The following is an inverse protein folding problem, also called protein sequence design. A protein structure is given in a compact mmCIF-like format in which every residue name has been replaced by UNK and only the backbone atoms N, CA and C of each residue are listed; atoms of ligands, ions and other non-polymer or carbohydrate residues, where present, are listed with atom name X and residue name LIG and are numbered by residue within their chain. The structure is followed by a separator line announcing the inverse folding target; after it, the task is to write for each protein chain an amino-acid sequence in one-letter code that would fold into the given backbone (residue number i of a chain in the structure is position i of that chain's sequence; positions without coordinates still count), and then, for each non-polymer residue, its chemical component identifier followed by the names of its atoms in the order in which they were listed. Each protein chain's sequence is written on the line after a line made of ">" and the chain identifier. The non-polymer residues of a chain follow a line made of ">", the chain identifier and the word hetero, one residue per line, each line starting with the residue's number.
data_IF_478788691238
#
_entry.id   IF_478788691238
#
_cell.length_a   1.000
_cell.length_b   1.000
_cell.length_c   1.000
_cell.angle_alpha   90.00
_cell.angle_beta   90.00
_cell.angle_gamma   90.00
#
_symmetry.space_group_name_H-M   'P 1'
#
loop_
_entity.id
_entity.type
_entity.pdbx_description
1 polymer ?
#
# COMPACT_ATOMS: atom_id res chain seq x y z
N UNK A 1 22.34 3.81 8.14
CA UNK A 1 21.01 3.45 6.77
C UNK A 1 21.69 2.64 5.92
N UNK A 2 23.05 3.26 5.42
CA UNK A 2 23.54 3.23 3.90
C UNK A 2 23.98 1.68 3.81
N UNK A 3 25.02 1.09 4.75
CA UNK A 3 25.53 -0.03 5.00
C UNK A 3 24.34 -1.50 4.77
N UNK A 4 23.32 -0.70 5.88
CA UNK A 4 22.15 -2.03 6.13
C UNK A 4 21.30 -2.22 4.67
N UNK A 5 21.49 -1.06 3.78
CA UNK A 5 20.34 -1.08 2.11
C UNK A 5 21.34 -1.95 1.66
N UNK A 6 22.74 -1.46 1.99
CA UNK A 6 23.78 -2.55 0.55
C UNK A 6 23.83 -3.84 0.82
N UNK A 7 24.01 -4.14 2.21
CA UNK A 7 24.00 -5.38 2.79
C UNK A 7 22.45 -6.28 2.23
N UNK A 8 21.39 -5.46 2.33
CA UNK A 8 20.08 -6.03 2.18
C UNK A 8 20.24 -6.39 0.64
N UNK A 9 20.69 -4.87 -0.03
CA UNK A 9 20.20 -5.76 -1.53
C UNK A 9 21.17 -6.83 -2.09
N UNK A 10 22.41 -6.19 -1.70
CA UNK A 10 23.49 -7.54 -2.30
C UNK A 10 23.17 -8.82 -1.88
N UNK A 11 21.97 -9.28 -0.31
CA UNK A 11 21.52 -10.49 -0.22
C UNK A 11 20.63 -10.71 -1.15
N UNK A 12 19.06 -10.17 -2.08
CA UNK A 12 18.23 -9.91 -2.39
C UNK A 12 18.82 -10.42 -3.70
N UNK A 13 19.24 -9.52 -4.25
CA UNK A 13 20.10 -9.89 -6.04
C UNK A 13 20.44 -10.92 -5.82
N UNK A 14 21.02 -11.64 -4.96
CA UNK A 14 21.59 -12.87 -5.00
C UNK A 14 20.71 -13.92 -5.34
N UNK A 15 19.88 -13.77 -4.13
CA UNK A 15 18.94 -14.38 -3.60
C UNK A 15 17.98 -14.65 -5.33
N UNK A 16 17.63 -13.65 -5.48
CA UNK A 16 16.43 -13.80 -6.33
C UNK A 16 16.51 -13.43 -7.68
N UNK A 17 17.98 -13.13 -8.41
CA UNK A 17 18.69 -12.56 -9.27
C UNK A 17 19.81 -13.37 -9.95
N UNK A 18 20.36 -13.83 -8.60
CA UNK A 18 21.78 -14.87 -9.18
C UNK A 18 22.95 -13.04 -9.70
N UNK A 19 22.84 -11.86 -9.04
CA UNK A 19 23.81 -11.41 -9.35
C UNK A 19 24.25 -10.71 -8.52
N UNK A 20 25.66 -10.20 -8.61
CA UNK A 20 26.59 -9.29 -7.38
C UNK A 20 25.76 -8.11 -7.29
N UNK A 21 26.25 -7.28 -6.38
CA UNK A 21 25.81 -5.74 -6.10
C UNK A 21 26.11 -5.19 -7.66
N UNK A 22 27.76 -5.05 -7.74
CA UNK A 22 28.29 -4.26 -8.86
C UNK A 22 27.48 -4.62 -10.45
N UNK A 23 26.86 -5.83 -10.56
CA UNK A 23 25.44 -6.02 -11.41
C UNK A 23 24.99 -5.86 -12.05
N UNK A 24 24.07 -5.21 -10.76
CA UNK A 24 22.81 -4.85 -9.96
C UNK A 24 22.66 -3.19 -10.41
N UNK A 25 21.41 -3.25 -11.74
CA UNK A 25 20.69 -1.75 -12.00
C UNK A 25 19.80 -1.28 -11.57
N UNK A 26 19.98 0.05 -11.68
CA UNK A 26 18.17 0.42 -11.25
C UNK A 26 17.07 -0.13 -11.48
N UNK A 27 17.23 -1.16 -12.74
CA UNK A 27 15.52 -1.87 -13.08
C UNK A 27 15.51 -3.17 -11.86
N UNK A 28 16.80 -3.78 -12.06
CA UNK A 28 16.87 -4.77 -10.91
C UNK A 28 16.09 -4.73 -9.44
N UNK A 29 16.49 -3.60 -9.23
CA UNK A 29 15.90 -2.87 -7.91
C UNK A 29 14.07 -2.60 -7.82
N UNK A 30 14.33 -1.79 -8.57
CA UNK A 30 12.70 -1.74 -9.18
C UNK A 30 11.62 -3.41 -8.76
N UNK A 31 12.21 -4.67 -9.73
CA UNK A 31 11.95 -5.75 -10.04
C UNK A 31 11.63 -6.51 -8.39
N UNK A 32 12.75 -6.10 -7.36
CA UNK A 32 13.05 -6.73 -6.36
C UNK A 32 11.85 -6.48 -5.36
N UNK A 33 11.81 -4.60 -5.63
CA UNK A 33 10.75 -3.80 -5.01
C UNK A 33 9.08 -3.91 -4.96
N UNK A 34 8.63 -4.79 -6.73
CA UNK A 34 7.59 -5.35 -6.61
C UNK A 34 7.36 -6.66 -6.30
N UNK A 35 8.39 -7.33 -5.81
CA UNK A 35 8.16 -8.71 -5.31
C UNK A 35 7.38 -9.96 -5.95
N UNK A 36 7.39 -9.52 -7.53
CA UNK A 36 6.16 -10.50 -7.83
C UNK A 36 5.94 -11.94 -7.83
N UNK A 37 7.28 -12.68 -6.86
CA UNK A 37 7.48 -14.14 -6.61
C UNK A 37 6.88 -14.46 -5.29
N UNK A 38 5.94 -13.06 -4.87
CA UNK A 38 4.35 -13.27 -4.13
C UNK A 38 3.38 -13.37 -4.65
N UNK A 39 3.29 -12.63 -5.78
CA UNK A 39 1.92 -12.64 -6.40
C UNK A 39 0.66 -13.51 -6.46
N UNK A 40 1.19 -14.87 -6.11
CA UNK A 40 0.03 -15.40 -6.00
C UNK A 40 -0.52 -15.65 -4.46
N UNK A 41 0.16 -15.29 -3.29
CA UNK A 41 -0.31 -14.94 -2.24
C UNK A 41 -1.25 -13.78 -1.94
N UNK A 42 -1.25 -12.95 -2.99
CA UNK A 42 -2.16 -11.76 -3.03
C UNK A 42 -3.45 -11.97 -4.61
N UNK A 43 -4.11 -12.74 -3.99
CA UNK A 43 -5.09 -12.51 -5.46
C UNK A 43 -6.12 -11.65 -5.01
N UNK A 44 -6.67 -10.76 -6.58
CA UNK A 44 -7.47 -9.67 -6.60
C UNK A 44 -8.62 -10.23 -5.96
N UNK A 45 -8.92 -11.05 -6.03
CA UNK A 45 -10.34 -11.23 -5.59
C UNK A 45 -10.86 -11.03 -4.14
N UNK A 46 -10.02 -11.23 -3.49
CA UNK A 46 -9.61 -11.16 -1.52
C UNK A 46 -9.42 -9.74 -1.21
N UNK A 47 -9.11 -8.93 -2.29
CA UNK A 47 -8.66 -7.71 -1.70
C UNK A 47 -9.67 -7.03 -0.78
N UNK A 48 -10.80 -6.50 -1.76
CA UNK A 48 -12.61 -6.07 -1.16
C UNK A 48 -12.75 -6.95 0.15
N UNK A 49 -12.57 -8.28 0.09
CA UNK A 49 -13.42 -8.90 1.14
C UNK A 49 -12.05 -8.40 2.64
N UNK A 50 -10.79 -8.66 2.31
CA UNK A 50 -9.69 -8.27 3.43
C UNK A 50 -10.01 -6.70 3.90
N UNK A 51 -10.10 -5.92 2.91
CA UNK A 51 -10.22 -4.11 3.87
C UNK A 51 -11.41 -4.92 4.90
N UNK A 52 -12.68 -4.84 3.45
CA UNK A 52 -13.54 -5.23 5.01
C UNK A 52 -13.12 -5.82 6.19
N UNK A 53 -12.94 -6.74 6.40
CA UNK A 53 -12.68 -8.02 7.16
C UNK A 53 -11.92 -6.98 8.69
N UNK A 54 -10.84 -6.38 7.66
CA UNK A 54 -9.80 -5.05 8.53
C UNK A 54 -10.41 -4.38 9.04
N UNK A 55 -10.85 -3.49 8.26
CA UNK A 55 -12.02 -1.98 9.01
C UNK A 55 -13.05 -2.43 9.83
N UNK A 56 -13.56 -3.96 9.65
CA UNK A 56 -14.99 -4.49 10.57
C UNK A 56 -13.64 -4.99 12.29
N UNK A 57 -12.64 -5.33 12.02
CA UNK A 57 -11.72 -5.02 12.99
C UNK A 57 -11.80 -3.63 13.80
N UNK A 58 -11.53 -2.54 13.42
CA UNK A 58 -11.59 -1.58 13.72
C UNK A 58 -13.24 -1.09 14.61
N UNK A 59 -13.98 -1.71 14.20
CA UNK A 59 -15.34 -0.97 14.42
C UNK A 59 -15.88 -0.13 13.12
N UNK A 60 -15.28 -0.04 11.67
CA UNK A 60 -15.43 0.35 10.65
C UNK A 60 -16.76 -0.87 9.65
N UNK A 61 -17.97 -0.53 9.61
CA UNK A 61 -18.45 -0.92 9.02
C UNK A 61 -18.68 -0.36 7.25
N UNK A 62 -17.41 -0.88 5.93
CA UNK A 62 -17.23 -0.19 5.16
C UNK A 62 -18.68 -0.52 4.48
N UNK A 63 -19.76 -1.35 4.46
CA UNK A 63 -20.67 -1.08 3.77
C UNK A 63 -22.00 -0.55 4.25
N UNK A 64 -22.09 -0.31 5.56
CA UNK A 64 -23.00 1.00 6.21
C UNK A 64 -22.26 2.18 5.76
N UNK A 65 -21.27 2.69 5.76
CA UNK A 65 -20.16 3.96 4.77
C UNK A 65 -21.12 4.44 4.03
N UNK A 66 -22.03 5.01 3.56
CA UNK A 66 -22.96 4.86 2.73
C UNK A 66 -22.05 6.92 1.61
N UNK A 67 -21.14 7.07 2.56
CA UNK A 67 -20.05 7.99 1.61
C UNK A 67 -18.92 7.72 0.92
N UNK A 68 -18.50 6.43 1.40
CA UNK A 68 -17.60 5.77 0.86
C UNK A 68 -18.19 4.64 -0.55
N UNK A 69 -17.58 5.13 -1.89
CA UNK A 69 -17.66 4.88 -2.47
C UNK A 69 -16.68 3.74 -3.24
N UNK A 70 -16.93 2.24 -3.55
CA UNK A 70 -16.09 1.75 -4.42
C UNK A 70 -16.49 1.00 -6.02
N UNK A 71 -15.22 1.76 -6.71
CA UNK A 71 -15.27 1.47 -8.17
C UNK A 71 -14.10 0.49 -8.20
N UNK A 72 -14.83 -0.64 -8.29
CA UNK A 72 -13.87 -2.05 -8.64
C UNK A 72 -14.16 -2.33 -10.07
N UNK A 73 -15.06 -2.21 -10.86
CA UNK A 73 -15.68 -2.47 -12.26
C UNK A 73 -14.22 -2.49 -13.24
N UNK A 74 -14.12 -3.30 -14.12
CA UNK A 74 -13.31 -3.67 -14.90
C UNK A 74 -14.05 -2.64 -16.04
N UNK A 75 -13.57 -1.72 -16.91
CA UNK A 75 -14.25 -0.92 -18.21
C UNK A 75 -12.89 -0.74 -18.97
N UNK A 76 -13.04 -0.71 -20.33
CA UNK A 76 -11.68 0.45 -21.22
C UNK A 76 -11.92 1.32 -20.54
N UNK A 77 -10.22 1.66 -20.91
CA UNK A 77 -9.46 3.07 -20.30
C UNK A 77 -9.69 3.25 -19.03
N UNK A 78 -9.82 2.53 -17.99
CA UNK A 78 -10.11 2.43 -16.20
C UNK A 78 -8.12 2.79 -16.08
N UNK A 79 -7.89 3.83 -15.27
CA UNK A 79 -6.75 3.36 -14.63
C UNK A 79 -6.33 1.96 -14.45
N UNK A 80 -5.03 1.06 -14.61
CA UNK A 80 -4.89 -0.28 -13.36
C UNK A 80 -4.95 0.14 -11.87
N UNK A 81 -3.98 1.23 -11.65
CA UNK A 81 -3.92 1.95 -10.65
C UNK A 81 -5.08 1.84 -8.95
N UNK A 82 -4.56 1.61 -8.58
CA UNK A 82 -5.51 2.13 -7.13
C UNK A 82 -5.54 4.05 -6.98
N UNK A 83 -6.83 4.40 -6.70
CA UNK A 83 -6.33 5.69 -6.27
C UNK A 83 -7.81 5.91 -5.47
N UNK A 84 -7.84 7.33 -4.57
CA UNK A 84 -8.56 8.06 -3.89
C UNK A 84 -8.85 8.98 -4.40
N UNK A 85 -10.24 9.18 -4.50
CA UNK A 85 -10.85 10.68 -5.14
C UNK A 85 -11.67 11.10 -4.03
N UNK A 86 -11.14 12.04 -3.21
CA UNK A 86 -12.41 12.70 -2.63
C UNK A 86 -12.75 14.33 -3.14
N UNK A 87 -14.34 13.35 -3.53
CA UNK A 87 -14.51 14.06 -4.07
C UNK A 87 -15.90 15.56 -3.62
N UNK A 88 -16.85 15.20 -2.46
CA UNK A 88 -16.60 16.01 -1.31
C UNK A 88 -16.56 15.75 0.07
N UNK A 89 -15.82 16.16 0.65
CA UNK A 89 -15.44 15.74 2.10
C UNK A 89 -16.15 16.19 3.32
N UNK A 90 -16.70 15.24 3.75
CA UNK A 90 -16.34 13.85 3.91
C UNK A 90 -17.72 12.99 3.44
N UNK A 91 -18.62 13.85 2.35
CA UNK A 91 -20.12 13.26 1.98
C UNK A 91 -19.62 12.06 0.89
N UNK A 92 -18.96 12.76 0.37
CA UNK A 92 -18.54 11.41 -1.31
C UNK A 92 -16.64 11.39 -1.48
N UNK A 93 -16.43 10.14 -0.89
CA UNK A 93 -15.00 9.70 -0.86
C UNK A 93 -14.91 8.30 -2.12
N UNK A 94 -14.20 8.19 -3.37
CA UNK A 94 -13.92 7.55 -4.10
C UNK A 94 -12.55 6.53 -3.60
N UNK A 95 -13.37 5.10 -3.71
CA UNK A 95 -11.84 4.29 -3.86
C UNK A 95 -11.59 3.77 -4.77
N UNK A 96 -11.03 4.05 -5.82
CA UNK A 96 -11.15 3.81 -7.04
C UNK A 96 -9.71 2.20 -7.22
N UNK A 97 -10.12 0.96 -8.22
CA UNK A 97 -9.18 0.05 -8.10
C UNK A 97 -9.65 -0.76 -9.52
N UNK A 98 -8.60 -1.52 -10.41
CA UNK A 98 -9.25 -2.62 -10.97
C UNK A 98 -8.41 -3.62 -10.08
N UNK A 99 -9.11 -4.42 -9.85
CA UNK A 99 -8.08 -5.34 -8.62
C UNK A 99 -7.51 -6.78 -9.61
N UNK A 100 -6.60 -6.56 -9.90
CA UNK A 100 -6.20 -7.73 -10.70
C UNK A 100 -5.11 -8.83 -9.44
N UNK A 101 -4.52 -8.27 -8.31
CA UNK A 101 -3.75 -8.73 -7.94
C UNK A 101 -2.45 -8.56 -7.72
N UNK A 102 -1.90 -9.24 -6.85
CA UNK A 102 -0.06 -9.13 -6.67
C UNK A 102 0.47 -7.94 -5.71
N UNK A 103 1.28 -8.19 -4.96
CA UNK A 103 1.86 -7.44 -4.51
C UNK A 103 1.91 -6.10 -3.89
N UNK A 104 1.92 -5.85 -5.15
CA UNK A 104 2.36 -4.38 -5.70
C UNK A 104 0.63 -3.73 -5.49
N UNK A 105 -0.07 -4.44 -6.48
CA UNK A 105 -1.26 -3.92 -6.48
C UNK A 105 -2.31 -3.88 -4.73
N UNK A 106 -1.68 -5.04 -4.09
CA UNK A 106 -2.53 -4.74 -2.63
C UNK A 106 -1.88 -4.15 -1.81
N UNK A 107 -0.56 -3.32 -1.92
CA UNK A 107 0.00 -2.33 -1.31
C UNK A 107 -0.69 -0.88 -1.44
N UNK A 108 -0.74 -0.49 -2.83
CA UNK A 108 -1.53 0.57 -3.46
C UNK A 108 -2.60 0.85 -2.61
N UNK A 109 -3.44 -0.63 -3.17
CA UNK A 109 -4.99 -0.65 -2.52
C UNK A 109 -5.25 -0.13 -1.40
N UNK A 110 -4.28 -0.67 -0.27
CA UNK A 110 -4.38 -0.42 1.10
C UNK A 110 -4.04 0.98 1.45
N UNK A 111 -2.64 1.14 0.39
CA UNK A 111 -2.64 2.94 0.97
C UNK A 111 -3.99 3.92 0.51
N UNK A 112 -4.37 3.84 -0.36
CA UNK A 112 -5.68 4.11 -1.24
C UNK A 112 -6.81 4.24 0.10
N UNK A 113 -6.98 3.47 0.38
CA UNK A 113 -7.80 2.69 1.24
C UNK A 113 -7.77 3.58 2.74
N UNK A 114 -6.66 3.94 2.99
CA UNK A 114 -6.27 4.68 4.52
C UNK A 114 -6.56 5.82 4.02
N UNK A 115 -6.06 6.35 2.73
CA UNK A 115 -6.67 8.26 2.33
C UNK A 115 -8.25 7.94 2.15
N UNK A 116 -8.94 7.19 1.84
CA UNK A 116 -10.10 7.09 1.87
C UNK A 116 -10.96 7.01 3.22
N UNK A 117 -10.17 6.25 4.11
CA UNK A 117 -11.17 6.05 5.46
C UNK A 117 -10.89 7.61 6.19
N UNK A 118 -9.77 8.17 5.62
CA UNK A 118 -8.90 9.39 6.28
C UNK A 118 -10.13 10.27 6.16
N UNK A 119 -10.28 10.57 4.92
CA UNK A 119 -11.20 11.58 4.21
C UNK A 119 -12.60 11.17 4.51
N UNK A 120 -13.44 10.13 4.73
CA UNK A 120 -14.51 9.93 5.04
C UNK A 120 -14.81 10.03 6.36
N UNK A 121 -13.68 10.28 7.06
CA UNK A 121 -14.29 9.98 8.67
C UNK A 121 -13.76 11.56 9.37
N UNK A 122 -13.76 12.66 8.21
CA UNK A 122 -12.91 13.97 8.41
C UNK A 122 -14.31 14.80 9.19
N UNK A 123 -13.99 15.61 9.77
CA UNK A 123 -15.09 16.17 10.79
C UNK A 123 -15.69 17.41 9.54
N UNK A 124 -17.17 17.36 9.73
CA UNK A 124 -18.03 18.21 8.86
C UNK A 124 -18.00 19.58 8.77
N UNK A 125 -17.50 19.73 10.36
CA UNK A 125 -17.65 21.30 10.44
C UNK A 125 -16.12 22.31 10.38
N UNK A 126 -15.27 21.01 9.95
CA UNK A 126 -13.80 21.95 9.20
C UNK A 126 -14.13 22.54 8.14
N UNK A 127 -13.20 23.98 8.06
CA UNK A 127 -13.03 24.65 7.11
C UNK A 127 -12.46 24.24 5.90
N UNK A 128 -12.77 24.72 4.68
CA UNK A 128 -12.59 23.91 3.01
C UNK A 128 -10.85 23.64 3.16
N UNK A 129 -9.96 24.81 4.13
CA UNK A 129 -8.66 24.80 4.04
C UNK A 129 -8.44 23.45 5.11
N UNK A 130 -8.77 23.47 5.98
CA UNK A 130 -8.55 21.60 6.79
C UNK A 130 -8.83 21.00 6.38
N UNK A 131 -9.74 20.49 5.88
CA UNK A 131 -10.26 19.59 5.13
C UNK A 131 -9.67 18.88 3.44
N UNK A 132 -8.84 19.86 2.98
CA UNK A 132 -8.14 19.67 1.34
C UNK A 132 -6.76 19.91 1.62
N UNK A 133 -6.64 21.18 2.30
CA UNK A 133 -5.15 21.62 2.12
C UNK A 133 -4.34 21.79 3.53
N UNK A 134 -4.95 20.37 4.21
CA UNK A 134 -4.00 20.21 5.34
C UNK A 134 -2.75 19.54 5.34
N UNK A 135 -1.99 19.48 5.96
CA UNK A 135 -0.50 18.41 6.12
C UNK A 135 -0.90 17.10 5.35
N UNK A 136 -0.37 16.77 4.02
CA UNK A 136 -0.08 16.12 3.63
C UNK A 136 0.42 14.87 4.27
N UNK A 137 1.52 15.16 5.37
CA UNK A 137 1.68 13.92 6.14
C UNK A 137 0.99 13.14 7.47
N UNK A 138 -0.26 13.91 7.52
CA UNK A 138 -1.43 13.56 8.05
C UNK A 138 -2.32 11.51 7.16
N UNK A 139 -2.64 12.64 5.97
CA UNK A 139 -3.26 11.65 5.51
C UNK A 139 -2.26 10.44 4.96
N UNK A 140 -0.92 10.93 4.31
CA UNK A 140 -0.19 9.74 4.31
C UNK A 140 0.19 9.00 5.47
N UNK A 141 0.19 9.28 6.55
CA UNK A 141 0.32 9.05 7.83
C UNK A 141 -1.21 7.38 7.70
N UNK A 142 -2.27 8.42 7.35
CA UNK A 142 -3.10 7.20 7.18
C UNK A 142 -3.39 5.68 6.10
N UNK A 143 -2.78 6.17 5.39
CA UNK A 143 -2.04 5.92 3.97
C UNK A 143 -1.09 4.64 4.41
N UNK A 144 -0.21 4.93 5.23
CA UNK A 144 1.08 4.19 5.25
C UNK A 144 0.89 3.55 6.50
N UNK A 145 0.05 3.51 7.44
CA UNK A 145 -0.99 2.54 8.27
C UNK A 145 -1.52 1.94 7.40
N UNK A 146 -2.18 1.83 7.07
CA UNK A 146 -3.03 0.84 6.06
C UNK A 146 -2.14 -0.08 4.92
N UNK A 147 -1.41 0.59 4.68
CA UNK A 147 0.05 -0.20 3.39
C UNK A 147 0.72 -1.43 4.14
N UNK A 148 0.78 -0.74 5.55
CA UNK A 148 1.85 -1.76 6.54
C UNK A 148 0.93 -2.80 6.96
N UNK A 149 0.29 -2.91 6.73
CA UNK A 149 -0.09 -4.42 6.92
C UNK A 149 -0.20 -5.52 6.13
N UNK A 150 -0.05 -4.98 4.67
CA UNK A 150 -0.08 -5.82 3.71
C UNK A 150 1.27 -6.64 3.87
N UNK A 151 2.34 -5.97 5.13
CA UNK A 151 3.86 -6.23 5.21
C UNK A 151 3.45 -6.58 6.61
N UNK A 152 2.85 -6.85 7.41
CA UNK A 152 2.49 -7.77 8.65
C UNK A 152 2.71 -9.23 8.72
N UNK A 153 3.16 -9.71 9.05
CA UNK A 153 2.98 -11.25 9.19
C UNK A 153 1.82 -11.88 9.94
N UNK A 154 1.56 -11.15 11.12
CA UNK A 154 0.02 -11.91 12.19
C UNK A 154 -0.75 -11.32 10.91
N UNK A 155 -0.97 -10.18 10.45
CA UNK A 155 -2.29 -9.57 9.36
C UNK A 155 -2.23 -10.69 8.26
N UNK A 156 -1.27 -10.71 7.46
CA UNK A 156 -1.31 -12.08 6.44
C UNK A 156 -1.65 -13.30 6.38
N UNK A 157 -1.32 -13.86 7.97
CA UNK A 157 -1.81 -15.11 8.50
C UNK A 157 -3.03 -14.89 8.61
N UNK A 158 -3.53 -14.35 9.58
CA UNK A 158 -5.10 -14.00 9.98
C UNK A 158 -6.35 -13.48 8.47
N UNK A 159 -5.62 -12.68 7.39
CA UNK A 159 -6.70 -11.88 6.89
C UNK A 159 -5.94 -12.88 5.61
N UNK A 160 -5.29 -13.30 5.17
CA UNK A 160 -4.80 -14.06 3.71
C UNK A 160 -4.31 -15.72 3.86
N UNK A 161 -4.12 -15.93 5.21
CA UNK A 161 -4.11 -17.50 5.42
C UNK A 161 -1.95 -17.55 4.63
N UNK A 162 -1.71 -16.62 4.54
CA UNK A 162 -0.59 -16.27 3.48
C UNK A 162 0.87 -17.29 4.33
N UNK A 163 1.37 -18.15 3.20
CA UNK A 163 2.49 -19.45 3.56
C UNK A 163 3.54 -19.31 4.66
N UNK A 164 4.13 -18.12 3.86
CA UNK A 164 5.41 -17.65 4.50
C UNK A 164 5.09 -16.23 4.93
N UNK A 165 4.45 -15.60 5.98
CA UNK A 165 4.36 -14.31 5.98
C UNK A 165 5.90 -13.77 6.68
N UNK A 166 6.48 -14.48 7.54
CA UNK A 166 7.89 -13.99 7.86
C UNK A 166 8.54 -13.63 7.23
N UNK A 167 9.36 -14.29 6.19
CA UNK A 167 9.98 -14.86 5.03
C UNK A 167 9.61 -13.34 4.28
N UNK A 168 8.08 -13.35 3.95
CA UNK A 168 7.82 -12.24 2.97
C UNK A 168 8.13 -10.92 3.65
N UNK A 169 7.58 -10.62 4.68
CA UNK A 169 7.97 -9.22 5.58
C UNK A 169 9.57 -8.93 5.86
N UNK A 170 10.41 -10.25 5.58
CA UNK A 170 11.94 -9.83 5.70
C UNK A 170 12.85 -9.70 4.43
N UNK A 171 11.61 -10.31 3.47
CA UNK A 171 12.19 -9.08 2.28
C UNK A 171 11.86 -8.04 2.00
N UNK A 172 10.87 -7.98 2.28
CA UNK A 172 9.87 -6.29 2.57
C UNK A 172 10.68 -5.17 2.89
N UNK A 173 11.66 -5.36 4.16
CA UNK A 173 12.54 -4.48 4.52
C UNK A 173 13.47 -3.84 3.82
N UNK A 174 13.62 -4.43 2.17
CA UNK A 174 14.32 -3.48 1.28
C UNK A 174 13.35 -2.65 0.98
N UNK A 175 12.60 -3.05 0.62
CA UNK A 175 11.23 -1.87 0.08
C UNK A 175 11.43 -0.61 1.21
N UNK A 176 11.28 -0.43 2.26
CA UNK A 176 11.63 0.39 3.43
C UNK A 176 12.25 0.95 3.41
N UNK A 177 14.03 0.22 3.59
CA UNK A 177 14.98 1.02 3.39
C UNK A 177 15.49 1.69 2.18
N UNK A 178 14.89 1.31 0.77
CA UNK A 178 14.88 2.28 -0.15
C UNK A 178 14.01 3.01 -0.19
N UNK A 179 12.80 3.09 0.76
CA UNK A 179 11.85 4.52 0.45
C UNK A 179 12.60 5.37 1.81
N UNK A 180 13.06 5.23 2.50
CA UNK A 180 13.81 5.97 3.83
C UNK A 180 15.13 6.72 3.07
N UNK A 181 15.93 5.88 2.30
CA UNK A 181 16.65 6.36 1.88
C UNK A 181 16.78 7.74 0.33
N UNK A 182 15.34 6.88 -0.06
CA UNK A 182 15.02 8.19 -1.21
C UNK A 182 14.68 9.11 -0.68
N UNK A 183 13.92 9.26 0.27
CA UNK A 183 13.13 10.40 0.80
C UNK A 183 14.31 11.12 1.56
N UNK A 184 14.95 10.85 2.55
CA UNK A 184 15.84 11.26 2.99
C UNK A 184 17.22 12.30 1.89
N UNK A 185 17.10 11.48 1.00
CA UNK A 185 18.22 12.08 -0.04
C UNK A 185 17.15 13.37 -0.64
N UNK A 186 15.86 13.32 -0.97
CA UNK A 186 15.13 14.68 -1.31
C UNK A 186 14.93 15.94 -0.17
N UNK A 187 15.05 15.50 1.01
CA UNK A 187 14.66 16.06 1.77
C UNK A 187 16.50 16.88 1.97
N UNK A 188 17.48 16.34 1.53
CA UNK A 188 19.29 16.69 1.36
C UNK A 188 19.42 17.55 -0.07
N UNK A 189 18.05 17.64 -0.95
CA UNK A 189 19.13 17.76 -2.23
C UNK A 189 18.12 19.35 -2.06
#
# INVERSE_FOLDING_TARGET
>A
TERLYEETLDRATRKQLGLSLEETQRWDVQRLIRSPQWDEGFPGDRMVPALKATLADLGIDLDRQGNVHLDIEQRPKKSPRAFCAPIEIPDKVMLVIQPIGGADDWRAFFHEAGHTEHYANTARDLEMEEKRLGDSAVTEGWAMLMQYLTDDPGWLSRKLDFPRPDEYAAEGMLWLLFFVRRYGAKLLY
#
